data_IF_115812057766
#
_entry.id   IF_115812057766
#
_cell.length_a   1.000
_cell.length_b   1.000
_cell.length_c   1.000
_cell.angle_alpha   90.00
_cell.angle_beta   90.00
_cell.angle_gamma   90.00
#
_symmetry.space_group_name_H-M   'P 1'
#
loop_
_entity.id
_entity.type
_entity.pdbx_description
1 polymer ?
#
# COMPACT_ATOMS: atom_id res chain seq x y z
N UNK A 1 1.43 -6.52 -4.61
CA UNK A 1 0.84 -5.39 -5.97
C UNK A 1 1.05 -5.70 -7.29
N UNK A 2 0.39 -6.59 -7.95
CA UNK A 2 0.52 -7.43 -9.23
C UNK A 2 0.99 -6.10 -10.45
N UNK A 3 1.22 -6.82 -11.26
CA UNK A 3 1.17 -5.87 -12.80
C UNK A 3 0.14 -5.17 -12.90
N UNK A 4 -1.10 -6.00 -12.70
CA UNK A 4 -2.13 -5.12 -13.14
C UNK A 4 -2.44 -4.27 -12.18
N UNK A 5 -2.34 -3.84 -10.68
CA UNK A 5 -3.08 -3.19 -9.65
C UNK A 5 -1.49 -1.56 -10.00
N UNK A 6 -0.73 -1.72 -10.72
CA UNK A 6 0.41 -0.90 -11.14
C UNK A 6 -0.43 0.50 -12.48
N UNK A 7 -0.50 -0.50 -13.24
CA UNK A 7 -1.26 -0.26 -15.23
C UNK A 7 -2.62 0.63 -14.54
N UNK A 8 -3.40 0.13 -13.20
CA UNK A 8 -4.52 1.06 -12.93
C UNK A 8 -4.12 2.01 -12.30
N UNK A 9 -3.15 2.25 -11.41
CA UNK A 9 -2.89 3.90 -11.25
C UNK A 9 -2.19 4.21 -11.67
N UNK A 10 -1.60 4.00 -12.51
CA UNK A 10 -0.55 4.96 -13.63
C UNK A 10 -2.22 5.63 -14.83
N UNK A 11 -2.84 4.62 -15.07
CA UNK A 11 -4.01 5.12 -16.09
C UNK A 11 -5.02 6.20 -15.72
N UNK A 12 -4.29 6.44 -14.07
CA UNK A 12 -5.45 7.41 -13.42
C UNK A 12 -4.52 8.33 -13.50
N UNK A 13 -3.48 8.93 -14.02
CA UNK A 13 -3.04 10.71 -14.24
C UNK A 13 -1.43 10.16 -12.80
N UNK A 14 -1.32 9.20 -12.47
CA UNK A 14 -0.58 9.30 -11.48
C UNK A 14 0.90 9.28 -12.28
N UNK A 15 1.94 10.04 -11.93
CA UNK A 15 3.08 9.61 -12.30
C UNK A 15 4.18 8.38 -11.61
N UNK A 16 4.64 7.02 -12.00
CA UNK A 16 5.22 6.45 -11.52
C UNK A 16 6.72 7.41 -10.75
N UNK A 17 6.93 7.77 -10.00
CA UNK A 17 8.64 8.64 -9.86
C UNK A 17 9.69 7.35 -9.68
N UNK A 18 9.31 6.35 -8.46
CA UNK A 18 10.27 5.60 -7.98
C UNK A 18 9.55 4.43 -8.31
N UNK A 19 10.24 2.97 -8.43
CA UNK A 19 10.08 1.73 -7.80
C UNK A 19 11.02 1.32 -7.24
N UNK A 20 11.10 0.43 -5.90
CA UNK A 20 11.87 -0.72 -5.34
C UNK A 20 11.71 -1.96 -4.85
N UNK A 21 12.16 -2.85 -5.38
CA UNK A 21 12.07 -4.02 -4.57
C UNK A 21 12.84 -4.32 -3.70
N UNK A 22 12.16 -4.42 -2.38
CA UNK A 22 12.89 -4.41 -1.26
C UNK A 22 13.02 -4.95 -0.02
N UNK A 23 13.34 -5.97 0.70
CA UNK A 23 13.04 -6.67 2.27
C UNK A 23 13.82 -6.14 3.45
N UNK A 24 12.84 -4.50 3.62
CA UNK A 24 13.25 -3.95 4.71
C UNK A 24 13.32 -4.84 6.35
N UNK A 25 14.27 -4.92 7.11
CA UNK A 25 14.50 -5.75 8.21
C UNK A 25 13.46 -5.29 9.33
N UNK A 26 13.17 -5.87 10.15
CA UNK A 26 12.51 -5.90 10.92
C UNK A 26 12.25 -4.52 12.14
N UNK A 27 13.62 -3.81 12.32
CA UNK A 27 13.77 -2.53 13.17
C UNK A 27 13.09 -1.39 12.13
N UNK A 28 13.43 -1.55 10.74
CA UNK A 28 12.54 -0.46 9.82
C UNK A 28 11.21 -0.46 9.69
N UNK A 29 10.53 -1.92 9.38
CA UNK A 29 9.20 -2.04 9.95
C UNK A 29 8.18 -1.27 11.29
N UNK A 30 8.85 -2.01 12.15
CA UNK A 30 9.08 -1.63 13.26
C UNK A 30 8.51 0.16 13.71
N UNK A 31 9.69 0.61 13.23
CA UNK A 31 9.84 2.43 13.09
C UNK A 31 8.68 2.53 11.94
N UNK A 32 8.66 2.01 11.06
CA UNK A 32 7.67 2.52 10.01
C UNK A 32 5.83 2.07 10.70
N UNK A 33 5.90 1.26 11.67
CA UNK A 33 4.45 1.09 12.28
C UNK A 33 4.26 1.56 13.55
N UNK A 34 5.19 2.27 13.70
CA UNK A 34 5.24 2.50 15.41
C UNK A 34 3.91 2.93 16.20
N UNK A 35 3.22 3.74 15.57
CA UNK A 35 1.65 4.02 15.68
C UNK A 35 0.92 2.79 15.92
N UNK A 36 1.12 1.64 15.15
CA UNK A 36 0.21 0.60 15.46
C UNK A 36 0.91 -0.34 16.63
N UNK A 37 1.99 0.12 17.32
CA UNK A 37 2.47 -0.52 18.26
C UNK A 37 1.68 -1.56 19.24
N UNK A 38 0.82 -0.21 19.50
CA UNK A 38 -0.21 -0.82 20.71
C UNK A 38 -1.06 -1.72 20.26
N UNK A 39 -1.13 -2.14 18.94
CA UNK A 39 -2.60 -3.01 18.30
C UNK A 39 -1.69 -4.36 18.62
N UNK A 40 -3.23 -4.99 18.84
CA UNK A 40 -3.21 -6.63 19.58
C UNK A 40 -2.66 -7.66 18.18
N UNK A 41 -2.74 -7.14 16.99
CA UNK A 41 -2.57 -7.09 15.72
C UNK A 41 -1.05 -6.81 15.12
N UNK A 42 -0.34 -6.24 15.81
CA UNK A 42 1.27 -5.53 15.51
C UNK A 42 2.06 -6.64 15.28
N UNK A 43 2.65 -7.40 15.87
CA UNK A 43 3.74 -7.95 15.74
C UNK A 43 2.90 -9.24 14.79
N UNK A 44 1.87 -9.70 14.35
CA UNK A 44 1.42 -10.15 12.99
C UNK A 44 1.59 -9.42 12.00
N UNK A 45 1.61 -8.21 11.90
CA UNK A 45 1.47 -7.37 10.95
C UNK A 45 3.33 -7.43 10.45
N UNK A 46 3.96 -7.05 11.25
CA UNK A 46 5.64 -6.89 11.14
C UNK A 46 6.04 -8.09 10.44
N UNK A 47 5.83 -9.69 10.87
CA UNK A 47 5.53 -11.02 10.63
C UNK A 47 5.12 -11.17 9.36
N UNK A 48 4.09 -10.63 8.70
CA UNK A 48 3.68 -10.67 7.32
C UNK A 48 4.27 -10.06 6.64
N UNK A 49 4.59 -8.81 7.05
CA UNK A 49 5.76 -7.49 6.15
C UNK A 49 6.80 -7.62 6.05
N UNK A 50 7.79 -8.47 6.76
CA UNK A 50 8.62 -9.39 7.16
C UNK A 50 9.06 -10.89 5.93
N UNK A 51 7.58 -11.12 5.83
CA UNK A 51 7.86 -12.79 5.55
C UNK A 51 8.09 -13.40 3.39
N UNK A 52 8.16 -12.01 2.73
CA UNK A 52 8.21 -11.71 1.45
C UNK A 52 9.37 -10.20 1.54
N UNK A 53 10.01 -10.37 0.18
CA UNK A 53 10.03 -9.11 -0.63
C UNK A 53 9.00 -7.85 -0.59
N UNK A 54 8.68 -6.79 -0.37
CA UNK A 54 8.38 -5.47 -0.83
C UNK A 54 8.36 -5.04 -1.79
N UNK A 55 7.33 -4.60 -2.54
CA UNK A 55 7.59 -3.75 -3.78
C UNK A 55 7.15 -1.92 -3.27
N UNK A 56 7.99 -1.34 -2.74
CA UNK A 56 8.03 0.65 -2.29
C UNK A 56 7.65 1.30 -3.58
N UNK A 57 6.75 2.12 -3.55
CA UNK A 57 6.61 2.83 -4.80
C UNK A 57 6.42 4.01 -4.19
N UNK A 58 6.49 5.32 -5.18
CA UNK A 58 6.32 6.81 -4.60
C UNK A 58 5.87 6.72 -6.44
N UNK A 59 3.83 7.69 -6.21
CA UNK A 59 3.39 7.94 -6.97
C UNK A 59 3.57 9.28 -6.87
N UNK A 60 3.77 10.39 -7.91
CA UNK A 60 3.45 12.14 -7.88
C UNK A 60 2.15 12.14 -9.20
N UNK A 61 1.42 12.81 -8.67
CA UNK A 61 0.24 13.47 -8.87
C UNK A 61 -0.65 15.10 -8.44
N UNK A 62 -1.73 15.64 -9.01
CA UNK A 62 -2.05 16.52 -8.10
C UNK A 62 -3.42 16.07 -7.25
N UNK A 63 -3.36 16.60 -6.21
CA UNK A 63 -3.79 15.81 -4.62
C UNK A 63 -3.50 14.20 -4.20
N UNK A 64 -2.41 13.47 -4.93
CA UNK A 64 -2.07 12.54 -4.82
C UNK A 64 -2.35 11.60 -3.83
N UNK A 65 -2.31 12.40 -2.65
CA UNK A 65 -2.90 11.83 -1.28
C UNK A 65 -4.34 11.46 -1.27
N UNK A 66 -5.13 12.25 -1.59
CA UNK A 66 -6.68 12.22 -1.26
C UNK A 66 -7.41 11.04 -2.48
N UNK A 67 -6.85 11.93 -3.45
CA UNK A 67 -6.59 11.02 -4.63
C UNK A 67 -6.61 9.46 -4.53
N UNK A 68 -4.93 8.90 -4.20
CA UNK A 68 -4.40 8.05 -4.20
C UNK A 68 -5.59 6.94 -2.99
N UNK A 69 -5.84 7.60 -1.79
CA UNK A 69 -6.81 7.03 -0.74
C UNK A 69 -8.20 6.61 -1.24
N UNK A 70 -8.79 7.56 -2.19
CA UNK A 70 -10.17 7.41 -3.10
C UNK A 70 -9.69 5.94 -3.63
N UNK A 71 -8.61 6.12 -4.50
CA UNK A 71 -8.80 4.85 -5.41
C UNK A 71 -7.78 3.25 -4.91
N UNK A 72 -7.53 3.63 -3.66
CA UNK A 72 -7.29 2.44 -3.21
C UNK A 72 -8.36 1.71 -2.13
N UNK A 73 -9.56 2.64 -2.30
CA UNK A 73 -10.85 1.81 -1.73
C UNK A 73 -10.74 1.77 -0.03
N UNK A 74 -11.94 1.76 0.80
CA UNK A 74 -11.99 1.79 2.22
C UNK A 74 -11.43 0.76 2.91
N UNK A 75 -10.57 0.67 4.11
CA UNK A 75 -10.11 -0.47 4.84
C UNK A 75 -10.72 -2.06 4.67
N UNK A 76 -11.54 -1.76 4.55
CA UNK A 76 -12.80 -3.38 4.75
C UNK A 76 -13.22 -3.10 3.13
N UNK A 77 -12.81 -4.51 2.41
CA UNK A 77 -13.00 -5.09 1.26
C UNK A 77 -14.52 -4.75 0.98
N UNK A 78 -15.61 -5.25 1.81
CA UNK A 78 -16.67 -5.23 1.58
C UNK A 78 -17.58 -3.97 1.31
N UNK A 79 -16.65 -2.69 1.83
CA UNK A 79 -17.00 -1.71 1.88
C UNK A 79 -16.34 -0.79 1.04
N UNK A 80 -16.01 -1.71 0.15
CA UNK A 80 -15.10 -0.84 -0.92
C UNK A 80 -15.77 -0.51 -2.09
N UNK A 81 -15.73 0.51 -2.91
CA UNK A 81 -16.87 0.80 -3.74
C UNK A 81 -16.35 0.07 -5.23
N UNK A 82 -16.77 -0.40 -5.98
CA UNK A 82 -16.60 -1.11 -7.08
C UNK A 82 -15.51 0.03 -7.97
N UNK A 83 -14.81 -0.94 -8.93
CA UNK A 83 -13.47 0.17 -9.48
C UNK A 83 -12.42 0.62 -8.73
N UNK A 84 -12.51 0.09 -7.24
CA UNK A 84 -11.33 0.44 -6.34
C UNK A 84 -9.94 -0.60 -5.86
N UNK A 85 -9.39 -0.61 -5.99
CA UNK A 85 -8.32 -1.90 -5.59
C UNK A 85 -8.48 -2.85 -4.58
N UNK A 86 -9.26 -2.81 -3.45
CA UNK A 86 -9.47 -3.28 -2.30
C UNK A 86 -11.00 -3.69 -2.99
N UNK A 87 -11.86 -3.20 -4.02
CA UNK A 87 -12.94 -3.40 -4.48
C UNK A 87 -12.61 -4.82 -5.12
N UNK A 88 -11.90 -4.68 -6.18
CA UNK A 88 -11.63 -5.89 -7.26
C UNK A 88 -10.82 -6.80 -6.93
N UNK A 89 -9.61 -6.55 -6.11
CA UNK A 89 -8.50 -7.51 -5.70
C UNK A 89 -8.29 -7.61 -4.19
#
# INVERSE_FOLDING_TARGET
>A
MSSSEQTFIAIKGFKLSAIKLTTPGQEHLEKHYSDLSDKPFFRGLISYMSSGPICAMVWEGRDAVKTGRTLLGATNPLASAPGTIRGDF
#
